data_IF_384013741245
#
_entry.id   IF_384013741245
#
_cell.length_a   1.000
_cell.length_b   1.000
_cell.length_c   1.000
_cell.angle_alpha   90.00
_cell.angle_beta   90.00
_cell.angle_gamma   90.00
#
_symmetry.space_group_name_H-M   'P 1'
#
loop_
_entity.id
_entity.type
_entity.pdbx_description
1 polymer ?
#
# COMPACT_ATOMS: atom_id res chain seq x y z
N UNK A 1 -15.02 2.60 -19.98
CA UNK A 1 -14.43 4.26 -20.65
C UNK A 1 -15.31 3.81 -21.91
N UNK A 2 -14.91 3.20 -23.05
CA UNK A 2 -14.48 3.33 -24.63
C UNK A 2 -16.47 3.48 -24.54
N UNK A 3 -16.55 2.28 -24.20
CA UNK A 3 -18.76 2.42 -24.23
C UNK A 3 -19.52 3.20 -23.84
N UNK A 4 -19.05 3.62 -22.45
CA UNK A 4 -19.65 5.10 -22.08
C UNK A 4 -19.18 6.11 -23.08
N UNK A 5 -18.07 6.77 -23.28
CA UNK A 5 -17.47 7.98 -24.06
C UNK A 5 -18.44 7.84 -25.22
N UNK A 6 -18.58 6.82 -26.14
CA UNK A 6 -19.57 6.32 -27.34
C UNK A 6 -21.35 6.64 -27.13
N UNK A 7 -21.55 6.03 -26.03
CA UNK A 7 -22.95 6.31 -25.46
C UNK A 7 -22.81 7.84 -25.37
N UNK A 8 -22.36 8.71 -24.57
CA UNK A 8 -22.13 10.24 -24.12
C UNK A 8 -22.07 11.20 -25.99
N UNK A 9 -21.54 10.53 -26.75
CA UNK A 9 -21.17 11.35 -28.00
C UNK A 9 -22.35 11.23 -28.80
N UNK A 10 -22.59 10.05 -28.59
CA UNK A 10 -24.28 9.84 -29.50
C UNK A 10 -25.55 10.89 -29.08
N UNK A 11 -25.44 10.98 -27.76
CA UNK A 11 -26.26 11.72 -27.02
C UNK A 11 -27.75 10.85 -26.97
N UNK A 12 -27.71 9.05 -26.89
CA UNK A 12 -28.65 8.54 -27.21
C UNK A 12 -29.64 8.53 -25.70
N UNK A 13 -29.84 9.23 -25.10
CA UNK A 13 -31.08 9.31 -24.19
C UNK A 13 -30.71 8.69 -23.11
N UNK A 14 -31.14 9.12 -21.74
CA UNK A 14 -31.00 8.41 -20.59
C UNK A 14 -30.27 7.63 -19.69
N UNK A 15 -28.81 8.99 -19.82
CA UNK A 15 -27.89 8.16 -18.70
C UNK A 15 -27.88 8.64 -17.63
N UNK A 16 -29.08 8.33 -16.57
CA UNK A 16 -29.00 8.78 -15.19
C UNK A 16 -27.92 8.35 -14.67
N UNK A 17 -27.02 7.09 -14.74
CA UNK A 17 -26.26 6.73 -13.79
C UNK A 17 -24.59 6.30 -14.68
N UNK A 18 -23.78 6.64 -14.56
CA UNK A 18 -22.50 6.17 -15.04
C UNK A 18 -21.36 5.29 -14.07
N UNK A 19 -20.96 3.60 -14.24
CA UNK A 19 -20.35 3.03 -13.51
C UNK A 19 -18.78 2.99 -14.18
N UNK A 20 -17.92 3.76 -13.75
CA UNK A 20 -16.74 3.65 -14.48
C UNK A 20 -15.86 3.35 -13.46
N UNK A 21 -16.12 2.41 -12.33
CA UNK A 21 -15.09 1.67 -11.64
C UNK A 21 -14.01 0.96 -11.84
N UNK A 22 -12.85 1.41 -11.72
CA UNK A 22 -11.58 0.80 -11.69
C UNK A 22 -11.79 0.56 -13.70
N UNK A 23 -12.08 1.55 -14.47
CA UNK A 23 -11.86 1.31 -15.83
C UNK A 23 -10.40 2.08 -16.15
N UNK A 24 -9.15 2.43 -15.18
CA UNK A 24 -8.06 2.59 -15.78
C UNK A 24 -8.21 4.04 -16.22
N UNK A 25 -8.94 4.65 -15.94
CA UNK A 25 -8.92 6.88 -16.39
C UNK A 25 -8.41 7.35 -15.52
N UNK A 26 -7.53 7.73 -16.28
CA UNK A 26 -6.51 8.86 -15.80
C UNK A 26 -7.12 10.28 -16.08
N UNK A 27 -6.36 11.50 -15.60
CA UNK A 27 -6.93 12.76 -16.39
C UNK A 27 -6.86 13.30 -17.49
N UNK A 28 -6.08 12.73 -18.64
CA UNK A 28 -6.56 12.97 -19.71
C UNK A 28 -7.48 12.40 -20.17
N UNK A 29 -8.04 10.73 -19.52
CA UNK A 29 -9.19 10.16 -20.15
C UNK A 29 -10.31 10.89 -19.27
N UNK A 30 -10.32 10.95 -17.90
CA UNK A 30 -11.23 12.13 -17.32
C UNK A 30 -11.82 13.20 -18.26
N UNK A 31 -10.66 13.97 -18.66
CA UNK A 31 -10.63 15.18 -19.16
C UNK A 31 -12.22 14.97 -20.65
N UNK A 32 -11.44 13.80 -21.08
CA UNK A 32 -12.03 13.79 -22.34
C UNK A 32 -13.53 12.84 -21.99
N UNK A 33 -13.92 12.61 -21.15
CA UNK A 33 -14.99 12.00 -20.42
C UNK A 33 -15.69 13.00 -20.17
N UNK A 34 -15.00 14.17 -19.40
CA UNK A 34 -16.16 15.66 -19.29
C UNK A 34 -16.17 16.25 -20.29
N UNK A 35 -15.79 16.07 -21.22
CA UNK A 35 -15.93 17.28 -22.25
C UNK A 35 -16.71 16.45 -22.90
N UNK A 36 -17.43 15.05 -23.61
CA UNK A 36 -18.22 14.61 -23.91
C UNK A 36 -20.16 14.70 -22.90
N UNK A 37 -19.74 14.92 -21.62
CA UNK A 37 -21.33 15.06 -21.11
C UNK A 37 -21.57 16.75 -20.93
N UNK A 38 -20.60 17.35 -21.35
CA UNK A 38 -20.98 19.54 -21.24
C UNK A 38 -22.07 19.48 -21.68
N UNK A 39 -22.94 18.40 -22.72
CA UNK A 39 -24.39 19.21 -23.10
C UNK A 39 -25.20 17.93 -22.68
N UNK A 40 -24.80 16.99 -21.68
CA UNK A 40 -25.40 15.89 -21.36
C UNK A 40 -26.31 16.57 -19.81
N UNK A 41 -27.28 16.81 -20.35
CA UNK A 41 -28.50 17.12 -19.40
C UNK A 41 -28.99 16.19 -18.46
N UNK A 42 -28.76 15.04 -18.64
CA UNK A 42 -29.35 13.69 -17.57
C UNK A 42 -28.66 13.19 -16.53
N UNK A 43 -27.17 13.04 -16.40
CA UNK A 43 -26.47 12.78 -15.70
C UNK A 43 -26.17 13.06 -13.97
N UNK A 44 -26.94 12.04 -13.29
CA UNK A 44 -27.67 12.14 -11.83
C UNK A 44 -26.12 11.59 -11.22
N UNK A 45 -25.39 10.37 -11.58
CA UNK A 45 -24.56 9.95 -10.62
C UNK A 45 -23.42 9.31 -11.73
N UNK A 46 -22.41 9.49 -10.72
CA UNK A 46 -20.79 9.35 -11.50
C UNK A 46 -20.49 8.40 -10.30
N UNK A 47 -19.60 7.37 -11.06
CA UNK A 47 -19.08 6.53 -10.20
C UNK A 47 -17.57 6.18 -10.85
N UNK A 48 -16.55 6.88 -10.68
CA UNK A 48 -15.11 7.07 -11.03
C UNK A 48 -14.25 6.25 -9.80
N UNK A 49 -14.79 5.64 -8.80
CA UNK A 49 -13.73 5.25 -7.71
C UNK A 49 -12.94 3.86 -8.28
N UNK A 50 -11.31 3.55 -7.80
CA UNK A 50 -10.29 2.91 -7.75
C UNK A 50 -10.24 3.01 -9.37
N UNK A 51 -10.10 4.34 -9.80
CA UNK A 51 -9.26 4.51 -10.91
C UNK A 51 -7.78 5.33 -10.90
N UNK A 52 -7.17 6.15 -11.91
CA UNK A 52 -5.79 6.63 -11.87
C UNK A 52 -5.92 8.08 -12.05
N UNK A 53 -6.83 8.62 -10.85
CA UNK A 53 -7.07 10.11 -11.12
C UNK A 53 -6.01 10.76 -9.94
N UNK A 54 -5.80 12.15 -10.71
CA UNK A 54 -4.43 12.62 -9.72
C UNK A 54 -5.07 14.04 -8.97
N UNK A 55 -4.25 14.75 -8.23
CA UNK A 55 -4.71 16.10 -7.46
C UNK A 55 -5.16 17.07 -8.99
N UNK A 56 -4.39 16.71 -10.00
CA UNK A 56 -4.37 17.68 -11.43
C UNK A 56 -6.11 17.39 -11.78
N UNK A 57 -6.43 16.15 -11.95
CA UNK A 57 -7.84 15.80 -12.62
C UNK A 57 -8.35 15.70 -11.57
N UNK A 58 -8.44 15.92 -10.07
CA UNK A 58 -9.95 16.50 -9.07
C UNK A 58 -9.49 18.18 -9.00
N UNK A 59 -8.64 18.30 -9.37
CA UNK A 59 -8.49 20.82 -9.73
C UNK A 59 -9.29 20.18 -10.98
N UNK A 60 -9.49 19.67 -12.16
CA UNK A 60 -10.08 19.81 -13.53
C UNK A 60 -11.56 19.86 -13.21
N UNK A 61 -12.08 18.90 -12.32
CA UNK A 61 -13.03 18.15 -12.09
C UNK A 61 -14.00 19.57 -10.82
N UNK A 62 -12.95 19.64 -9.83
CA UNK A 62 -13.68 21.06 -9.39
C UNK A 62 -14.07 22.34 -9.87
N UNK A 63 -13.03 22.81 -10.50
CA UNK A 63 -12.64 24.10 -11.39
C UNK A 63 -14.28 23.76 -12.86
N UNK A 64 -14.30 22.73 -13.10
CA UNK A 64 -15.57 22.58 -14.03
C UNK A 64 -16.81 22.06 -13.45
N UNK A 65 -16.84 21.60 -12.30
CA UNK A 65 -18.28 21.88 -11.63
C UNK A 65 -19.01 23.32 -10.80
N UNK A 66 -17.31 23.62 -10.58
CA UNK A 66 -17.62 24.83 -9.81
C UNK A 66 -18.13 26.03 -10.96
N UNK A 67 -18.00 25.82 -12.18
CA UNK A 67 -18.32 26.50 -13.58
C UNK A 67 -19.85 26.27 -13.66
N UNK A 68 -20.61 25.42 -12.87
CA UNK A 68 -21.68 24.86 -13.19
C UNK A 68 -21.83 23.63 -14.52
N UNK A 69 -20.59 23.23 -14.92
CA UNK A 69 -21.30 22.13 -15.74
C UNK A 69 -21.75 20.72 -15.60
N UNK A 70 -22.68 20.17 -16.13
CA UNK A 70 -23.50 18.68 -15.70
C UNK A 70 -24.27 18.84 -14.51
N UNK A 71 -25.25 20.13 -14.27
CA UNK A 71 -26.21 20.71 -13.54
C UNK A 71 -26.59 20.01 -12.67
N UNK A 72 -26.96 18.43 -13.43
CA UNK A 72 -27.83 17.58 -12.59
C UNK A 72 -27.08 16.39 -12.23
N UNK A 73 -26.21 16.78 -12.14
CA UNK A 73 -24.96 15.72 -11.42
C UNK A 73 -25.31 16.13 -10.10
N UNK A 74 -25.76 14.96 -9.12
CA UNK A 74 -26.25 14.48 -7.37
C UNK A 74 -25.32 14.07 -7.01
N UNK A 75 -24.65 13.03 -7.79
CA UNK A 75 -23.53 11.87 -6.92
C UNK A 75 -21.92 11.93 -7.84
N UNK A 76 -21.15 12.19 -7.03
CA UNK A 76 -19.76 11.62 -7.82
C UNK A 76 -18.70 11.01 -6.31
N UNK A 77 -18.32 9.79 -6.99
CA UNK A 77 -17.21 8.69 -6.36
C UNK A 77 -15.78 8.87 -7.21
N UNK A 78 -15.47 9.46 -6.28
CA UNK A 78 -13.61 9.20 -6.85
C UNK A 78 -12.76 8.60 -5.82
N UNK A 79 -13.61 8.32 -4.69
CA UNK A 79 -12.68 7.27 -4.02
C UNK A 79 -11.64 6.17 -4.69
N UNK A 80 -10.39 5.99 -4.19
CA UNK A 80 -9.37 4.89 -4.51
C UNK A 80 -8.60 5.38 -5.91
N UNK A 81 -8.61 6.99 -6.00
CA UNK A 81 -7.80 7.44 -6.97
C UNK A 81 -6.72 7.74 -6.27
N UNK A 82 -5.64 8.38 -7.38
CA UNK A 82 -4.60 9.03 -6.52
C UNK A 82 -4.38 10.70 -6.31
N UNK A 83 -5.54 11.01 -5.18
CA UNK A 83 -5.81 12.25 -4.41
C UNK A 83 -5.10 12.40 -3.70
N UNK A 84 -4.82 13.64 -3.09
CA UNK A 84 -4.41 13.74 -1.77
C UNK A 84 -5.18 14.59 -0.90
N UNK A 85 -5.04 14.98 0.44
CA UNK A 85 -5.26 16.41 1.30
C UNK A 85 -5.70 17.47 -0.06
N UNK A 86 -4.90 18.09 -0.81
CA UNK A 86 -5.54 19.23 -1.98
C UNK A 86 -6.61 18.65 -2.67
N UNK A 87 -6.26 17.43 -2.85
CA UNK A 87 -7.82 17.50 -3.95
C UNK A 87 -9.07 17.34 -2.91
N UNK A 88 -9.10 16.77 -1.57
CA UNK A 88 -9.98 16.62 -0.95
C UNK A 88 -10.65 18.16 -0.27
N UNK A 89 -9.61 19.00 0.18
CA UNK A 89 -9.83 20.45 -0.14
C UNK A 89 -10.66 21.08 -0.97
N UNK A 90 -10.36 20.61 -2.54
CA UNK A 90 -11.38 21.36 -3.32
C UNK A 90 -12.26 20.85 -4.03
N UNK A 91 -12.67 19.22 -3.40
CA UNK A 91 -14.14 18.71 -2.88
C UNK A 91 -14.65 19.48 -1.71
N UNK A 92 -14.04 19.66 -1.10
CA UNK A 92 -14.64 20.12 -0.04
C UNK A 92 -15.67 22.06 -0.40
N UNK A 93 -14.79 22.38 -1.19
CA UNK A 93 -14.95 23.87 -1.57
C UNK A 93 -16.46 23.22 -2.74
N UNK A 94 -16.31 22.60 -3.75
CA UNK A 94 -17.61 22.10 -4.10
C UNK A 94 -18.47 21.98 -3.22
N UNK A 95 -18.64 21.34 -2.12
CA UNK A 95 -19.65 21.13 -1.41
C UNK A 95 -20.47 22.27 -1.02
N UNK A 96 -19.95 23.18 -0.65
CA UNK A 96 -20.33 24.80 -0.41
C UNK A 96 -21.02 25.44 -2.01
N UNK A 97 -20.51 25.54 -2.96
CA UNK A 97 -20.92 25.52 -4.02
C UNK A 97 -22.21 24.69 -4.23
N UNK A 98 -22.25 23.60 -4.31
CA UNK A 98 -23.02 22.60 -4.87
C UNK A 98 -23.78 21.45 -3.95
N UNK A 99 -24.69 22.07 -3.18
CA UNK A 99 -24.93 21.99 -2.09
C UNK A 99 -25.44 20.47 -1.50
N UNK A 100 -26.26 20.15 -2.96
CA UNK A 100 -26.86 18.75 -3.78
C UNK A 100 -26.29 17.88 -3.91
N UNK A 101 -24.94 18.04 -4.54
CA UNK A 101 -23.76 17.29 -4.81
C UNK A 101 -23.28 16.74 -4.06
N UNK A 102 -23.32 15.48 -3.91
CA UNK A 102 -22.42 14.52 -3.22
C UNK A 102 -21.33 13.84 -3.38
N UNK A 103 -20.13 14.29 -3.10
CA UNK A 103 -18.59 14.09 -3.26
C UNK A 103 -18.04 13.03 -2.71
N UNK A 104 -18.14 11.66 -2.92
CA UNK A 104 -17.14 11.05 -1.93
C UNK A 104 -16.08 10.89 -2.54
N UNK A 105 -14.90 11.79 -1.96
CA UNK A 105 -13.29 11.86 -2.64
C UNK A 105 -12.59 10.87 -1.44
N UNK A 106 -13.01 10.98 0.12
CA UNK A 106 -12.09 10.45 0.69
C UNK A 106 -12.72 8.72 1.14
N UNK A 107 -11.39 7.80 0.81
CA UNK A 107 -11.61 6.40 0.97
C UNK A 107 -12.21 5.88 2.46
N UNK A 108 -13.44 5.93 2.32
CA UNK A 108 -13.73 5.49 3.88
C UNK A 108 -12.76 3.87 4.75
N UNK A 109 -12.34 4.24 5.32
CA UNK A 109 -11.09 3.48 5.92
C UNK A 109 -11.85 3.50 7.38
N UNK A 110 -12.56 4.36 8.12
CA UNK A 110 -13.70 3.74 9.13
C UNK A 110 -15.02 3.10 8.92
N UNK A 111 -15.58 1.94 9.14
CA UNK A 111 -16.61 1.67 9.32
C UNK A 111 -17.81 2.85 9.68
N UNK A 112 -19.56 1.93 9.72
CA UNK A 112 -20.35 2.97 10.24
C UNK A 112 -20.19 3.46 11.50
N UNK A 113 -19.57 2.61 12.18
CA UNK A 113 -19.24 3.10 13.68
C UNK A 113 -18.29 3.67 14.07
N UNK A 114 -17.55 4.77 13.38
CA UNK A 114 -16.56 5.01 13.21
C UNK A 114 -15.07 4.07 13.42
N UNK A 115 -14.85 2.87 13.87
CA UNK A 115 -13.68 2.16 13.94
C UNK A 115 -12.95 2.15 12.60
N UNK A 116 -11.75 1.49 12.94
CA UNK A 116 -10.82 1.18 11.34
C UNK A 116 -11.63 0.06 10.88
N UNK A 117 -11.35 0.00 9.34
CA UNK A 117 -11.88 -1.49 8.36
C UNK A 117 -10.45 -1.46 7.85
N UNK A 118 -9.78 -2.61 9.07
CA UNK A 118 -8.39 -2.65 8.35
C UNK A 118 -8.42 -3.66 7.63
N UNK A 119 -9.81 -4.26 6.77
CA UNK A 119 -10.07 -5.01 5.50
C UNK A 119 -9.66 -4.08 4.72
N UNK A 120 -10.28 -3.16 4.64
CA UNK A 120 -10.29 -2.04 3.13
C UNK A 120 -8.89 -1.36 3.17
N UNK A 121 -8.02 -0.81 4.29
CA UNK A 121 -6.69 -0.76 4.62
C UNK A 121 -5.29 -1.75 4.04
N UNK A 122 -5.57 -2.87 4.32
CA UNK A 122 -5.12 -4.20 4.13
C UNK A 122 -5.25 -3.84 2.18
N UNK A 123 -6.36 -3.99 1.24
CA UNK A 123 -6.65 -4.07 -0.27
C UNK A 123 -6.07 -2.28 -0.62
N UNK A 124 -6.41 -1.67 0.42
CA UNK A 124 -5.45 -0.20 -0.21
C UNK A 124 -3.87 -0.39 0.19
N UNK A 125 -3.18 -0.72 0.87
CA UNK A 125 -1.88 -1.87 1.16
C UNK A 125 -1.32 -2.31 0.00
N UNK A 126 -2.23 -3.36 -0.43
CA UNK A 126 -1.82 -3.93 -2.24
C UNK A 126 -1.56 -3.18 -2.91
N UNK A 127 -2.41 -2.51 -3.29
CA UNK A 127 -2.78 -1.96 -4.22
C UNK A 127 -1.38 -0.63 -4.16
N UNK A 128 -0.91 -0.13 -3.25
CA UNK A 128 0.07 0.52 -3.60
C UNK A 128 1.66 -0.49 -3.43
N UNK A 129 1.55 -1.53 -2.83
CA UNK A 129 2.69 -2.12 -3.43
C UNK A 129 2.30 -2.69 -4.85
N UNK A 130 1.46 -2.90 -5.32
CA UNK A 130 1.50 -3.29 -7.07
C UNK A 130 1.96 -2.27 -7.34
N UNK A 131 1.60 -0.90 -7.70
CA UNK A 131 2.35 0.23 -8.34
C UNK A 131 3.81 0.85 -7.78
N UNK A 132 3.82 0.17 -6.49
CA UNK A 132 5.37 0.62 -6.47
C UNK A 132 6.61 -0.33 -6.95
N UNK A 133 5.86 -1.72 -7.03
CA UNK A 133 6.41 -2.76 -7.98
C UNK A 133 6.38 -3.04 -9.51
N UNK A 134 5.46 -2.07 -9.92
CA UNK A 134 5.03 -2.08 -11.49
C UNK A 134 5.90 -1.08 -12.02
N UNK A 135 6.05 0.43 -11.15
CA UNK A 135 7.21 1.56 -11.45
C UNK A 135 8.66 1.27 -11.10
N UNK A 136 8.61 0.49 -10.00
CA UNK A 136 10.29 0.01 -10.45
C UNK A 136 10.72 -1.56 -11.61
N UNK A 137 10.32 -1.86 -11.79
CA UNK A 137 9.86 -3.13 -12.87
C UNK A 137 10.07 -1.97 -14.03
N UNK A 138 9.32 -1.23 -14.11
CA UNK A 138 9.30 0.04 -15.44
C UNK A 138 11.16 0.63 -15.08
N UNK A 139 11.43 0.66 -14.17
CA UNK A 139 12.62 1.53 -13.84
C UNK A 139 13.77 0.69 -14.09
N UNK A 140 13.43 -0.72 -14.29
CA UNK A 140 14.63 -1.64 -14.22
C UNK A 140 14.88 -2.16 -15.69
N UNK A 141 13.53 -2.24 -16.84
CA UNK A 141 13.64 -2.41 -18.03
C UNK A 141 13.90 -0.88 -18.89
N UNK A 142 13.76 -0.36 -18.21
CA UNK A 142 14.76 1.21 -18.66
C UNK A 142 16.29 1.01 -18.50
N UNK A 143 16.70 0.42 -18.19
CA UNK A 143 18.12 0.39 -17.47
C UNK A 143 18.53 1.06 -16.96
N UNK A 144 18.11 1.49 -15.62
CA UNK A 144 18.86 2.35 -14.59
C UNK A 144 19.14 1.39 -13.61
N UNK A 145 20.32 0.97 -14.19
CA UNK A 145 21.33 -0.57 -13.81
C UNK A 145 21.79 -0.33 -12.29
N UNK A 146 21.91 0.94 -11.42
CA UNK A 146 22.66 0.62 -10.17
C UNK A 146 21.83 0.98 -9.14
N UNK A 147 21.83 0.39 -7.49
CA UNK A 147 20.97 0.74 -6.35
C UNK A 147 22.03 2.27 -5.75
N UNK A 148 20.96 3.19 -5.96
CA UNK A 148 21.42 4.13 -5.35
C UNK A 148 21.40 5.34 -6.57
N UNK A 149 21.08 4.73 -7.87
CA UNK A 149 21.11 5.97 -8.39
C UNK A 149 20.15 5.78 -9.42
N UNK A 150 19.43 5.51 -9.04
CA UNK A 150 17.89 5.27 -9.22
C UNK A 150 17.03 6.95 -9.00
N UNK A 151 16.46 7.53 -9.88
CA UNK A 151 15.42 8.59 -9.72
C UNK A 151 14.11 8.28 -9.41
N UNK A 152 13.83 7.85 -8.06
CA UNK A 152 12.75 7.34 -7.86
C UNK A 152 11.21 8.37 -8.63
N UNK A 153 10.45 7.48 -9.02
CA UNK A 153 8.90 8.49 -8.82
C UNK A 153 8.26 9.26 -7.80
N UNK A 154 8.05 10.33 -8.18
CA UNK A 154 7.02 11.43 -6.94
C UNK A 154 6.23 10.31 -6.27
N UNK A 155 5.54 9.36 -6.61
CA UNK A 155 4.95 8.50 -6.08
C UNK A 155 6.00 7.68 -4.86
N UNK A 156 7.00 7.29 -5.12
CA UNK A 156 8.01 6.91 -4.29
C UNK A 156 8.52 7.20 -3.17
N UNK A 157 8.74 9.03 -3.88
CA UNK A 157 9.75 9.74 -2.71
C UNK A 157 7.81 10.30 -1.73
N UNK A 158 7.15 10.40 -2.11
CA UNK A 158 5.82 10.48 -1.31
C UNK A 158 5.22 9.28 -0.39
N UNK A 159 5.32 8.30 -0.67
CA UNK A 159 5.70 6.63 0.19
C UNK A 159 6.73 6.73 0.92
N UNK A 160 8.33 7.41 0.60
CA UNK A 160 9.05 7.15 2.00
C UNK A 160 8.90 8.36 2.62
N UNK A 161 8.51 9.49 2.12
CA UNK A 161 8.27 10.27 3.02
C UNK A 161 7.08 10.03 4.41
N UNK A 162 6.23 9.35 4.10
CA UNK A 162 5.10 8.82 4.83
C UNK A 162 5.53 7.67 5.93
N UNK A 163 6.90 7.11 5.64
CA UNK A 163 6.84 5.66 5.97
C UNK A 163 6.58 5.45 7.73
N UNK A 164 7.24 6.54 8.43
CA UNK A 164 6.60 6.10 9.68
C UNK A 164 5.68 6.07 10.15
N UNK A 165 4.68 6.72 9.16
CA UNK A 165 3.00 6.63 9.46
C UNK A 165 2.75 5.46 9.00
N UNK A 166 3.17 5.23 8.06
CA UNK A 166 2.59 3.50 7.24
C UNK A 166 3.16 2.51 8.72
N UNK A 167 4.73 2.74 8.95
CA UNK A 167 5.11 1.29 10.07
C UNK A 167 4.23 1.55 11.22
N UNK A 168 3.08 2.99 11.68
CA UNK A 168 2.82 2.79 12.89
C UNK A 168 1.30 1.74 13.05
N UNK A 169 0.92 1.46 11.26
CA UNK A 169 -0.32 0.58 11.38
C UNK A 169 0.33 -1.15 11.90
N UNK A 170 1.08 -1.14 12.20
CA UNK A 170 1.85 -2.73 12.49
C UNK A 170 1.46 -2.79 13.85
N UNK A 171 1.58 -1.49 14.41
CA UNK A 171 0.90 -1.36 16.44
C UNK A 171 -0.79 -1.48 16.26
N UNK A 172 -0.96 -1.11 15.07
CA UNK A 172 -3.12 -1.04 15.21
C UNK A 172 -3.77 -2.55 15.97
N UNK A 173 -4.15 -2.39 16.90
CA UNK A 173 -4.78 -3.41 17.65
C UNK A 173 -6.58 -3.99 17.09
N UNK A 174 -6.16 -4.69 16.72
CA UNK A 174 -7.84 -6.00 15.78
C UNK A 174 -8.55 -5.18 16.78
N UNK A 175 -10.07 -4.81 16.63
CA UNK A 175 -10.89 -4.51 17.77
C UNK A 175 -11.35 -5.26 17.88
N UNK A 176 -11.47 -6.35 19.09
CA UNK A 176 -11.97 -7.18 19.44
C UNK A 176 -13.69 -7.78 18.91
N UNK A 177 -13.70 -8.19 17.51
CA UNK A 177 -14.98 -9.09 17.07
C UNK A 177 -14.65 -10.34 17.41
N UNK A 178 -15.91 -11.67 17.08
CA UNK A 178 -16.05 -11.98 18.00
C UNK A 178 -15.56 -13.46 16.87
N UNK A 179 -15.10 -13.54 16.36
CA UNK A 179 -13.46 -14.36 16.18
C UNK A 179 -12.29 -14.39 16.73
N UNK A 180 -11.85 -15.09 17.71
CA UNK A 180 -10.95 -15.21 18.90
C UNK A 180 -9.92 -14.77 17.65
N UNK A 181 -9.00 -14.25 18.62
CA UNK A 181 -7.78 -12.93 17.87
C UNK A 181 -6.47 -13.93 17.56
N UNK A 182 -7.27 -14.84 16.19
CA UNK A 182 -5.38 -16.29 15.60
C UNK A 182 -5.11 -15.48 14.60
N UNK A 183 -5.41 -14.05 13.98
CA UNK A 183 -4.85 -13.74 13.05
C UNK A 183 -3.71 -12.46 13.33
N UNK A 184 -2.57 -12.13 12.42
CA UNK A 184 -1.30 -11.21 12.96
C UNK A 184 -2.68 -9.76 12.13
N UNK A 185 -3.51 -10.05 10.87
CA UNK A 185 -4.34 -9.11 10.82
C UNK A 185 -4.57 -8.64 9.53
N UNK A 186 -5.04 -8.62 8.43
CA UNK A 186 -4.81 -8.75 6.89
C UNK A 186 -3.46 -7.48 6.61
N UNK A 187 -4.40 -6.07 7.31
CA UNK A 187 -3.59 -5.00 7.06
C UNK A 187 -1.92 -5.29 7.08
N UNK A 188 -1.53 -5.76 8.75
CA UNK A 188 -0.11 -5.80 8.99
C UNK A 188 0.90 -6.61 8.12
N UNK A 189 -0.17 -7.55 7.73
CA UNK A 189 0.60 -8.58 6.03
C UNK A 189 0.63 -7.62 5.00
N UNK A 190 0.23 -7.09 4.44
CA UNK A 190 -0.01 -6.51 3.46
C UNK A 190 1.02 -5.30 4.12
N UNK A 191 1.16 -4.76 4.71
CA UNK A 191 2.16 -3.39 4.96
C UNK A 191 3.34 -4.49 4.86
N UNK A 192 3.38 -5.28 5.83
CA UNK A 192 4.65 -6.22 5.37
C UNK A 192 5.22 -6.44 4.24
N UNK A 193 4.20 -7.27 2.86
CA UNK A 193 4.52 -7.21 1.88
C UNK A 193 5.05 -5.71 1.54
N UNK A 194 4.36 -4.38 1.03
CA UNK A 194 4.96 -3.34 0.97
C UNK A 194 5.85 -3.16 2.09
N UNK A 195 6.82 -2.92 2.92
CA UNK A 195 7.63 -2.75 3.69
C UNK A 195 9.17 -3.85 2.96
N UNK A 196 9.09 -5.00 2.42
CA UNK A 196 9.60 -5.60 1.77
C UNK A 196 10.12 -4.99 0.54
N UNK A 197 9.15 -4.80 -0.15
CA UNK A 197 9.37 -3.69 -1.29
C UNK A 197 10.30 -2.96 -1.50
N UNK A 198 9.97 -1.92 0.04
CA UNK A 198 10.32 -0.35 0.03
C UNK A 198 11.98 -1.02 0.52
N UNK A 199 12.13 -2.11 1.31
CA UNK A 199 13.16 -2.31 1.68
C UNK A 199 14.19 -3.13 1.11
N UNK A 200 13.82 -3.61 -0.16
CA UNK A 200 15.13 -4.38 -1.08
C UNK A 200 15.08 -3.73 -2.39
N UNK A 201 14.37 -3.01 -2.64
CA UNK A 201 14.48 -2.25 -4.08
C UNK A 201 14.64 -0.11 -4.02
N UNK A 202 14.17 0.33 -2.91
CA UNK A 202 14.76 1.70 -2.22
C UNK A 202 15.44 1.85 -0.84
N UNK A 203 16.07 1.07 -0.31
CA UNK A 203 16.75 0.61 0.79
C UNK A 203 17.77 2.18 1.07
N UNK A 204 18.14 3.08 -0.02
CA UNK A 204 19.38 4.28 -0.02
C UNK A 204 18.78 5.02 0.49
N UNK A 205 17.27 5.33 -0.15
CA UNK A 205 16.38 6.44 0.20
C UNK A 205 15.44 6.25 1.76
N UNK A 206 15.47 5.08 2.25
CA UNK A 206 14.99 4.56 3.75
C UNK A 206 15.78 3.76 4.59
N UNK A 207 17.23 4.02 4.75
CA UNK A 207 18.37 4.01 5.95
C UNK A 207 17.80 3.71 6.86
N UNK A 208 17.99 5.54 6.99
CA UNK A 208 17.65 6.19 8.05
C UNK A 208 16.44 6.08 8.88
N UNK A 209 15.73 5.95 8.12
CA UNK A 209 13.84 5.99 8.33
C UNK A 209 13.85 4.20 8.92
N UNK A 210 14.68 3.14 8.83
CA UNK A 210 13.98 1.52 9.03
C UNK A 210 15.28 1.53 10.32
N UNK A 211 16.17 2.49 10.55
CA UNK A 211 17.20 2.10 11.57
C UNK A 211 16.55 3.11 12.53
N UNK A 212 15.94 4.16 12.45
CA UNK A 212 15.31 5.06 13.85
C UNK A 212 14.06 4.07 14.51
N UNK A 213 13.07 3.53 13.17
CA UNK A 213 11.95 2.82 13.19
C UNK A 213 11.54 1.88 14.09
N UNK A 214 12.50 1.11 14.29
CA UNK A 214 12.46 -0.66 14.94
C UNK A 214 11.60 -0.98 14.27
N UNK A 215 11.54 -0.83 12.83
CA UNK A 215 10.57 -1.79 12.30
C UNK A 215 10.59 -3.20 11.61
N UNK A 216 12.16 -3.76 11.85
CA UNK A 216 12.43 -5.01 11.82
C UNK A 216 12.59 -6.04 13.10
N UNK A 217 12.59 -5.25 14.00
CA UNK A 217 12.40 -5.87 15.15
C UNK A 217 10.87 -5.87 15.28
N UNK A 218 9.97 -5.34 14.71
CA UNK A 218 8.61 -5.25 14.93
C UNK A 218 7.76 -6.52 13.83
N UNK A 219 9.05 -6.68 13.17
CA UNK A 219 8.71 -7.48 11.86
C UNK A 219 8.85 -8.88 12.84
N UNK A 220 9.86 -8.82 13.29
CA UNK A 220 10.69 -10.56 13.88
C UNK A 220 9.59 -10.80 14.94
N UNK A 221 8.98 -10.05 15.68
CA UNK A 221 8.18 -10.10 16.98
C UNK A 221 7.06 -10.74 16.48
N UNK A 222 6.34 -9.73 14.88
CA UNK A 222 5.19 -10.12 14.66
C UNK A 222 5.15 -11.23 13.73
N UNK A 223 6.55 -12.13 13.50
CA UNK A 223 6.12 -13.16 12.90
C UNK A 223 7.07 -14.77 14.07
N UNK A 224 7.18 -13.84 15.36
CA UNK A 224 6.81 -14.94 16.40
C UNK A 224 5.82 -15.32 16.88
N UNK A 225 4.83 -13.82 17.21
CA UNK A 225 3.45 -14.12 17.68
C UNK A 225 2.10 -14.96 17.23
N UNK A 226 2.51 -14.74 15.48
CA UNK A 226 1.89 -15.23 14.78
C UNK A 226 2.01 -16.42 14.03
N UNK A 227 2.47 -17.80 14.78
CA UNK A 227 3.14 -19.01 14.11
C UNK A 227 2.12 -19.87 13.36
N UNK A 228 0.99 -19.99 13.56
CA UNK A 228 0.19 -20.06 12.02
C UNK A 228 -0.09 -19.20 10.75
N UNK A 229 0.93 -18.30 10.87
CA UNK A 229 0.49 -17.66 9.65
C UNK A 229 1.51 -17.11 8.75
N UNK A 230 1.53 -18.68 7.48
CA UNK A 230 2.23 -19.20 6.62
C UNK A 230 2.94 -17.54 5.71
N UNK A 231 1.78 -16.32 5.32
CA UNK A 231 1.84 -16.28 4.44
C UNK A 231 3.00 -14.62 5.18
N UNK A 232 2.65 -14.64 6.31
CA UNK A 232 3.64 -13.42 7.10
C UNK A 232 5.13 -14.02 7.33
N UNK A 233 5.29 -15.53 7.22
CA UNK A 233 6.38 -16.04 7.42
C UNK A 233 7.21 -15.95 6.65
N UNK A 234 6.67 -16.43 5.15
CA UNK A 234 7.00 -16.39 3.68
C UNK A 234 7.40 -14.61 3.99
N UNK A 235 7.02 -13.69 3.52
CA UNK A 235 7.59 -12.27 3.46
C UNK A 235 8.12 -11.82 4.26
N UNK A 236 8.69 -11.95 5.54
CA UNK A 236 9.45 -11.80 6.24
C UNK A 236 10.69 -12.05 6.15
N UNK A 237 10.38 -13.32 6.16
CA UNK A 237 11.62 -14.22 5.47
C UNK A 237 12.70 -13.66 4.47
N UNK A 238 11.93 -13.17 3.39
CA UNK A 238 12.60 -13.32 2.01
C UNK A 238 12.94 -11.63 2.33
N UNK A 239 12.37 -10.59 2.89
CA UNK A 239 13.14 -9.92 3.44
C UNK A 239 14.50 -10.16 4.26
N UNK A 240 14.40 -10.36 5.49
CA UNK A 240 15.54 -11.00 5.98
C UNK A 240 16.47 -11.81 5.52
N UNK A 241 15.94 -12.23 4.43
CA UNK A 241 17.02 -13.46 3.54
C UNK A 241 17.88 -12.41 3.15
N UNK A 242 16.99 -11.43 2.70
CA UNK A 242 17.29 -10.43 1.27
C UNK A 242 18.29 -9.31 1.88
N UNK A 243 18.15 -9.32 3.23
CA UNK A 243 19.31 -8.12 4.05
C UNK A 243 19.84 -8.65 4.39
N UNK A 244 20.31 -9.97 4.88
CA UNK A 244 21.80 -11.41 5.26
C UNK A 244 22.63 -11.45 3.95
N UNK A 245 21.79 -11.33 2.70
CA UNK A 245 22.42 -11.49 1.60
C UNK A 245 23.05 -10.17 0.39
N UNK A 246 22.59 -9.29 1.40
CA UNK A 246 22.21 -7.53 0.60
C UNK A 246 23.62 -7.17 0.61
N UNK A 247 23.51 -5.98 0.15
CA UNK A 247 24.42 -4.99 -0.04
C UNK A 247 24.95 -3.89 1.04
N UNK A 248 23.71 -3.64 1.77
CA UNK A 248 23.67 -2.89 3.00
C UNK A 248 24.71 -3.46 4.06
N UNK A 249 25.91 -3.12 4.50
CA UNK A 249 26.16 -3.42 6.10
C UNK A 249 25.60 -2.63 6.89
N UNK A 250 24.92 -1.46 6.90
CA UNK A 250 24.10 -0.72 7.67
C UNK A 250 23.11 -1.68 8.14
N UNK A 251 22.01 -1.99 7.54
CA UNK A 251 21.10 -2.78 7.41
C UNK A 251 21.14 -4.33 8.06
N UNK A 252 22.14 -4.63 7.40
CA UNK A 252 22.79 -5.92 7.75
C UNK A 252 23.44 -6.29 9.77
N UNK A 253 23.76 -5.08 9.78
CA UNK A 253 24.27 -4.83 11.39
C UNK A 253 23.25 -4.55 12.38
N UNK A 254 22.49 -3.51 12.16
CA UNK A 254 20.98 -3.07 12.48
C UNK A 254 20.13 -4.65 12.68
N UNK A 255 19.94 -5.57 11.90
CA UNK A 255 19.27 -6.79 11.91
C UNK A 255 19.81 -7.53 12.64
N UNK A 256 21.36 -7.89 12.81
CA UNK A 256 21.76 -8.73 13.33
C UNK A 256 21.79 -8.58 15.52
N UNK A 257 22.24 -7.16 15.61
CA UNK A 257 22.72 -6.24 16.55
C UNK A 257 21.42 -5.52 17.22
N UNK A 258 20.76 -4.67 16.74
CA UNK A 258 19.55 -3.85 17.45
C UNK A 258 18.14 -4.31 16.98
N UNK A 259 18.25 -5.46 15.91
CA UNK A 259 16.83 -5.73 15.87
C UNK A 259 16.70 -7.44 16.78
N UNK A 260 18.40 -7.87 16.90
CA UNK A 260 18.57 -9.13 17.58
C UNK A 260 17.79 -10.45 17.26
N UNK A 261 18.17 -10.10 15.64
CA UNK A 261 17.84 -11.64 14.88
C UNK A 261 18.40 -13.23 15.65
N UNK A 262 19.76 -12.62 16.21
CA UNK A 262 20.73 -14.19 16.51
C UNK A 262 19.78 -14.70 18.21
N UNK A 263 19.70 -13.94 18.54
CA UNK A 263 18.69 -14.20 19.83
C UNK A 263 16.94 -14.10 19.41
N UNK A 264 16.96 -13.91 18.85
CA UNK A 264 15.28 -14.55 18.14
C UNK A 264 15.65 -15.47 17.33
N UNK A 265 16.23 -16.01 16.61
CA UNK A 265 16.48 -17.20 16.07
C UNK A 265 16.61 -18.79 17.03
N UNK A 266 17.64 -18.33 17.89
CA UNK A 266 18.16 -18.82 19.04
C UNK A 266 16.38 -19.27 19.83
N UNK A 267 16.15 -18.64 20.46
CA UNK A 267 14.26 -18.84 21.41
C UNK A 267 13.26 -19.24 20.48
N UNK A 268 13.43 -18.79 19.43
CA UNK A 268 12.55 -19.59 18.46
C UNK A 268 12.60 -21.09 18.30
N UNK A 269 14.19 -20.78 17.64
CA UNK A 269 14.70 -22.30 17.24
C UNK A 269 14.35 -23.62 18.20
N UNK A 270 14.80 -23.14 19.48
CA UNK A 270 14.66 -24.12 20.80
C UNK A 270 12.51 -24.35 20.99
N UNK A 271 12.25 -23.43 20.65
CA UNK A 271 10.83 -23.42 20.95
C UNK A 271 10.04 -24.61 20.00
N UNK A 272 10.43 -24.28 18.45
CA UNK A 272 10.23 -25.57 17.50
C UNK A 272 10.68 -26.91 17.86
N UNK A 273 11.82 -26.66 18.21
CA UNK A 273 12.44 -28.59 18.53
C UNK A 273 11.53 -29.06 19.55
N UNK A 274 10.97 -28.45 20.46
CA UNK A 274 10.24 -28.85 21.63
C UNK A 274 9.13 -29.18 21.03
N UNK A 275 8.34 -28.99 20.38
CA UNK A 275 7.19 -29.11 19.44
C UNK A 275 7.29 -30.43 18.50
N UNK A 276 6.54 -31.47 18.50
CA UNK A 276 6.32 -32.32 17.54
C UNK A 276 6.08 -32.33 16.53
N UNK A 277 6.42 -33.16 15.31
CA UNK A 277 5.99 -32.92 14.44
C UNK A 277 4.60 -32.02 13.54
N UNK A 278 3.79 -32.57 14.32
CA UNK A 278 2.30 -31.71 13.79
C UNK A 278 1.85 -30.68 14.65
N UNK A 279 2.62 -30.17 15.59
CA UNK A 279 2.37 -28.67 16.48
C UNK A 279 3.62 -28.45 15.79
N UNK A 280 4.17 -28.36 15.37
CA UNK A 280 5.36 -27.02 14.68
C UNK A 280 4.55 -25.68 14.04
N UNK A 281 4.91 -24.55 14.44
CA UNK A 281 4.85 -23.49 13.77
C UNK A 281 5.40 -23.67 12.35
N UNK A 282 4.70 -22.83 11.33
CA UNK A 282 4.68 -23.25 9.91
C UNK A 282 6.25 -22.58 9.77
N UNK A 283 6.90 -21.41 10.70
CA UNK A 283 8.32 -20.73 10.20
C UNK A 283 9.41 -21.54 10.43
N UNK A 284 8.62 -22.60 11.04
CA UNK A 284 9.94 -23.60 11.60
C UNK A 284 11.39 -23.74 10.43
N UNK A 285 11.23 -24.04 9.26
CA UNK A 285 11.91 -24.11 7.98
C UNK A 285 12.35 -23.14 8.01
N UNK A 286 11.48 -21.77 7.97
CA UNK A 286 11.97 -20.73 7.92
C UNK A 286 13.47 -20.27 9.24
N UNK A 287 13.38 -20.47 10.06
CA UNK A 287 14.13 -20.48 11.51
C UNK A 287 15.36 -21.14 10.98
N UNK A 288 15.75 -22.55 10.66
CA UNK A 288 16.44 -23.48 10.32
C UNK A 288 17.28 -22.77 9.30
N UNK A 289 16.75 -22.13 7.85
CA UNK A 289 17.48 -21.83 6.77
C UNK A 289 18.10 -20.16 7.24
N UNK A 290 16.97 -19.54 8.10
CA UNK A 290 17.54 -18.09 8.76
C UNK A 290 19.43 -18.30 9.54
N UNK A 291 19.30 -19.41 10.47
CA UNK A 291 20.20 -19.42 11.50
C UNK A 291 21.44 -20.38 10.55
N UNK A 292 21.42 -21.21 9.75
CA UNK A 292 22.11 -21.77 8.82
C UNK A 292 22.82 -20.30 7.57
N UNK A 293 22.17 -19.75 7.46
CA UNK A 293 22.66 -18.39 6.21
C UNK A 293 23.62 -17.82 7.45
N UNK A 294 23.00 -17.46 8.71
CA UNK A 294 23.93 -16.57 9.43
C UNK A 294 25.05 -17.20 10.21
N UNK A 295 24.99 -18.25 9.89
CA UNK A 295 26.03 -18.89 10.70
C UNK A 295 27.02 -19.30 8.96
N UNK A 296 26.64 -19.58 8.46
CA UNK A 296 27.57 -19.20 7.18
C UNK A 296 28.57 -18.03 7.08
N UNK A 297 27.76 -17.05 7.30
CA UNK A 297 27.97 -15.80 7.05
C UNK A 297 29.81 -15.40 8.15
N UNK A 298 29.00 -15.73 9.73
CA UNK A 298 30.19 -15.96 10.56
C UNK A 298 31.98 -16.56 10.32
N UNK A 299 31.35 -17.87 9.83
CA UNK A 299 32.21 -18.56 9.45
C UNK A 299 33.40 -17.57 8.50
N UNK A 300 32.63 -16.87 7.35
CA UNK A 300 33.41 -16.51 6.46
C UNK A 300 33.70 -14.72 6.20
N UNK A 301 33.04 -14.32 7.65
CA UNK A 301 33.51 -12.90 7.83
C UNK A 301 34.00 -12.78 8.72
N UNK A 302 35.50 -11.68 8.97
CA UNK A 302 36.12 -12.08 10.21
C UNK A 302 35.32 -11.08 11.35
N UNK A 303 34.65 -9.50 10.44
CA UNK A 303 34.14 -9.01 11.75
C UNK A 303 32.90 -9.32 11.74
N UNK A 304 32.32 -10.84 11.45
CA UNK A 304 31.17 -11.08 12.96
C UNK A 304 31.56 -12.31 13.42
N UNK A 305 32.92 -12.95 13.53
CA UNK A 305 33.25 -13.29 14.68
C UNK A 305 33.84 -13.70 15.86
#
# INVERSE_FOLDING_TARGET
>A
YAAALDSLKKNDGLIVCLQLKNCQINDERLSDLFLAMEHSEMVTSIDLSDNLITDDGALFLSTLLRGGAIQSLIYLDVRGNLITSRAHELFDEIRHVRKILKVQSAIKILKSDGTLDTSRLAVILKEISLLVSEDLSLQWQNGISRPGQIEHSEGIKCLVGNLQSFISILDLKLSRGNMGDRGAGLHRIALVELLCVVILHCWPLVEEDILSSCVLAKMLKLFGDFPQNSILHCTVFRCLQAILSGSSKTLFWYLVKDASLPYFLAREGTKCSALHQGRRPSYSGHIFVLSKTLKDLEENDEDLK
#
